data_IF_815736367803
#
_entry.id   IF_815736367803
#
_cell.length_a   1.000
_cell.length_b   1.000
_cell.length_c   1.000
_cell.angle_alpha   90.00
_cell.angle_beta   90.00
_cell.angle_gamma   90.00
#
_symmetry.space_group_name_H-M   'P 1'
#
loop_
_entity.id
_entity.type
_entity.pdbx_description
1 polymer ?
#
# COMPACT_ATOMS: atom_id res chain seq x y z
N UNK A 1 -58.37 -17.23 -23.04
CA UNK A 1 -57.51 -17.64 -22.65
C UNK A 1 -56.06 -17.06 -22.78
N UNK A 2 -55.39 -16.83 -22.01
CA UNK A 2 -53.51 -16.04 -22.10
C UNK A 2 -53.30 -14.61 -21.28
N UNK A 3 -53.58 -14.93 -20.12
CA UNK A 3 -52.54 -14.08 -19.46
C UNK A 3 -50.99 -14.08 -19.66
N UNK A 4 -50.94 -12.80 -20.46
CA UNK A 4 -49.28 -12.80 -20.49
C UNK A 4 -48.54 -11.71 -19.01
N UNK A 5 -48.07 -13.12 -18.62
CA UNK A 5 -47.47 -12.22 -17.40
C UNK A 5 -46.05 -12.41 -17.93
N UNK A 6 -45.77 -10.98 -17.61
CA UNK A 6 -44.10 -10.31 -17.89
C UNK A 6 -43.99 -10.41 -16.84
N UNK A 7 -43.13 -11.46 -16.45
CA UNK A 7 -42.10 -11.67 -15.64
C UNK A 7 -41.05 -10.38 -15.34
N UNK A 8 -40.58 -9.39 -15.62
CA UNK A 8 -39.68 -8.55 -15.21
C UNK A 8 -38.58 -9.14 -14.38
N UNK A 9 -37.30 -9.89 -14.81
CA UNK A 9 -36.46 -10.46 -14.11
C UNK A 9 -35.36 -9.31 -13.83
N UNK A 10 -35.92 -8.45 -12.61
CA UNK A 10 -34.49 -7.59 -11.65
C UNK A 10 -33.49 -8.07 -11.92
N UNK A 11 -32.56 -8.01 -12.63
CA UNK A 11 -30.88 -8.89 -12.07
C UNK A 11 -30.86 -7.47 -11.07
N UNK A 12 -30.65 -7.87 -10.14
CA UNK A 12 -29.85 -7.16 -8.68
C UNK A 12 -28.59 -7.60 -9.09
N UNK A 13 -27.67 -6.61 -9.67
CA UNK A 13 -25.55 -6.78 -9.43
C UNK A 13 -25.51 -6.86 -8.20
N UNK A 14 -25.69 -8.18 -7.25
CA UNK A 14 -25.36 -8.12 -6.22
C UNK A 14 -23.69 -7.98 -6.26
N UNK A 15 -23.14 -6.50 -6.73
CA UNK A 15 -21.73 -6.29 -6.39
C UNK A 15 -21.59 -7.06 -4.48
N UNK A 16 -20.74 -8.16 -4.87
CA UNK A 16 -20.01 -8.63 -3.94
C UNK A 16 -18.73 -7.58 -4.32
N UNK A 17 -19.02 -6.83 -3.09
CA UNK A 17 -17.44 -5.53 -2.69
C UNK A 17 -16.78 -7.08 -1.68
N UNK A 18 -15.76 -7.77 -2.26
CA UNK A 18 -14.64 -8.11 -1.89
C UNK A 18 -14.02 -7.44 -0.71
N UNK A 19 -14.19 -7.17 0.42
CA UNK A 19 -13.57 -6.45 1.52
C UNK A 19 -12.03 -6.72 1.19
N UNK A 20 -11.95 -5.09 0.62
CA UNK A 20 -10.41 -4.90 -0.13
C UNK A 20 -9.19 -4.31 0.76
N UNK A 21 -9.16 -5.36 1.74
CA UNK A 21 -7.81 -4.72 2.73
C UNK A 21 -6.48 -4.61 1.89
N UNK A 22 -5.79 -3.84 2.92
CA UNK A 22 -4.51 -3.39 2.52
C UNK A 22 -3.67 -4.68 2.72
N UNK A 23 -2.43 -4.62 1.84
CA UNK A 23 -1.15 -5.33 2.17
C UNK A 23 -0.92 -5.06 3.60
N UNK A 24 -0.42 -5.91 4.95
CA UNK A 24 0.70 -5.44 6.14
C UNK A 24 1.57 -5.02 5.31
N UNK A 25 2.24 -3.73 6.12
CA UNK A 25 3.76 -3.18 6.13
C UNK A 25 4.15 -4.13 6.76
N UNK A 26 5.96 -4.43 5.93
CA UNK A 26 6.71 -5.22 6.64
C UNK A 26 8.20 -4.24 7.20
N UNK A 27 7.84 -5.11 8.62
CA UNK A 27 9.15 -4.67 9.09
C UNK A 27 10.64 -5.38 9.36
N UNK A 28 10.17 -6.56 9.09
CA UNK A 28 11.09 -8.01 9.33
C UNK A 28 11.32 -8.68 7.61
N UNK A 29 12.63 -8.53 7.21
CA UNK A 29 13.03 -9.25 6.10
C UNK A 29 14.12 -10.50 5.85
N UNK A 30 13.35 -11.12 4.89
CA UNK A 30 13.88 -12.41 4.83
C UNK A 30 15.28 -12.15 4.40
N UNK A 31 16.48 -13.18 5.00
CA UNK A 31 17.76 -13.06 4.36
C UNK A 31 18.01 -14.28 3.13
N UNK A 32 17.27 -14.63 3.23
CA UNK A 32 17.51 -15.70 2.21
C UNK A 32 16.70 -16.57 1.17
N UNK A 33 16.18 -14.98 0.92
CA UNK A 33 15.78 -14.70 -0.55
C UNK A 33 16.56 -13.64 -1.10
N UNK A 34 16.52 -13.67 -2.35
CA UNK A 34 17.50 -12.14 -3.39
C UNK A 34 16.13 -10.75 -2.98
N UNK A 35 16.70 -10.15 -2.39
CA UNK A 35 16.09 -8.51 -2.79
C UNK A 35 16.64 -8.51 -4.31
N UNK A 36 15.34 -7.49 -4.51
CA UNK A 36 16.08 -6.70 -6.34
C UNK A 36 15.63 -5.10 -5.79
N UNK A 37 16.89 -4.62 -6.80
CA UNK A 37 16.98 -2.95 -6.39
C UNK A 37 17.05 -2.62 -7.88
N UNK A 38 16.02 -1.49 -8.15
CA UNK A 38 16.28 -0.88 -9.58
C UNK A 38 17.00 0.66 -9.04
N UNK A 39 18.40 0.97 -9.80
CA UNK A 39 18.49 2.25 -9.34
C UNK A 39 18.01 3.45 -10.21
N UNK A 40 18.07 4.39 -9.71
CA UNK A 40 17.17 5.60 -10.89
C UNK A 40 17.85 5.49 -12.42
N UNK A 41 19.33 4.67 -12.27
CA UNK A 41 19.80 5.21 -14.42
C UNK A 41 19.47 3.50 -14.68
N UNK A 42 18.35 3.07 -14.16
CA UNK A 42 17.38 1.78 -14.53
C UNK A 42 18.37 0.90 -14.38
N UNK A 43 19.79 0.73 -13.64
CA UNK A 43 20.42 -0.70 -13.52
C UNK A 43 19.92 -1.27 -12.36
N UNK A 44 19.80 -3.20 -12.51
CA UNK A 44 19.16 -3.83 -11.96
C UNK A 44 20.42 -4.52 -11.15
N UNK A 45 20.13 -4.62 -9.77
CA UNK A 45 20.87 -5.04 -9.16
C UNK A 45 19.96 -6.65 -8.09
N UNK A 46 20.56 -7.02 -8.04
CA UNK A 46 20.36 -8.49 -7.48
C UNK A 46 21.14 -9.36 -6.06
N UNK A 47 20.74 -9.23 -4.91
CA UNK A 47 21.83 -10.17 -3.87
C UNK A 47 20.77 -9.86 -2.68
N UNK A 48 21.75 -10.44 -1.61
CA UNK A 48 20.98 -11.06 -0.13
C UNK A 48 20.55 -9.54 0.53
N UNK A 49 19.45 -9.20 1.45
CA UNK A 49 19.85 -8.12 1.98
C UNK A 49 20.66 -8.40 3.14
N UNK A 50 21.66 -7.92 3.95
CA UNK A 50 21.87 -7.50 4.86
C UNK A 50 21.34 -7.00 6.28
N UNK A 51 20.86 -5.36 5.49
CA UNK A 51 20.75 -4.67 6.51
C UNK A 51 19.81 -3.73 5.99
N UNK A 52 18.35 -3.34 6.56
CA UNK A 52 17.99 -1.98 6.69
C UNK A 52 18.63 -0.86 7.33
N UNK A 53 19.10 0.38 7.38
CA UNK A 53 19.82 1.00 8.12
C UNK A 53 18.08 2.33 8.19
N UNK A 54 18.00 2.70 9.13
CA UNK A 54 16.63 3.75 9.46
C UNK A 54 17.21 4.88 10.67
N UNK A 55 16.74 5.91 9.94
CA UNK A 55 16.79 7.09 10.47
C UNK A 55 15.33 7.64 10.56
N UNK A 56 14.22 7.78 12.32
CA UNK A 56 13.79 8.11 12.59
C UNK A 56 12.41 7.43 11.66
N UNK A 57 12.46 5.71 11.70
CA UNK A 57 12.17 4.73 11.18
C UNK A 57 11.64 5.33 9.80
N UNK A 58 12.24 6.09 8.66
CA UNK A 58 12.46 6.01 7.51
C UNK A 58 13.82 5.17 7.40
N UNK A 59 13.49 4.38 5.97
CA UNK A 59 14.90 3.75 5.31
C UNK A 59 16.07 4.90 4.98
N UNK A 60 17.21 4.84 5.43
CA UNK A 60 18.28 5.55 5.26
C UNK A 60 19.54 5.45 4.85
N UNK A 61 19.38 4.08 4.54
CA UNK A 61 20.46 2.85 4.09
C UNK A 61 20.02 1.30 3.61
N UNK A 62 20.42 0.98 2.29
CA UNK A 62 20.00 -0.38 1.81
C UNK A 62 21.55 -1.16 1.74
N UNK A 63 21.79 -2.26 2.79
CA UNK A 63 22.90 -3.05 2.40
C UNK A 63 22.35 -4.18 1.93
N UNK A 64 23.27 -4.56 0.86
CA UNK A 64 23.08 -5.69 0.39
C UNK A 64 24.75 -6.20 -0.02
N UNK A 65 24.18 -8.20 0.30
CA UNK A 65 25.40 -9.09 0.16
C UNK A 65 25.50 -9.30 -1.83
N UNK A 66 26.67 -9.07 -2.29
CA UNK A 66 26.56 -8.67 -3.78
C UNK A 66 27.73 -9.70 -4.18
N UNK A 67 27.91 -11.22 -4.52
CA UNK A 67 28.60 -11.96 -4.59
C UNK A 67 29.42 -11.92 -3.75
N UNK A 68 29.64 -12.16 -2.41
CA UNK A 68 30.09 -12.25 -1.46
C UNK A 68 30.45 -10.63 -0.79
N UNK A 69 30.33 -9.67 -1.79
CA UNK A 69 30.76 -8.37 -0.53
C UNK A 69 29.46 -7.49 -0.52
N UNK A 70 29.82 -6.74 0.73
CA UNK A 70 28.97 -6.14 1.53
C UNK A 70 29.10 -4.27 0.33
N UNK A 71 27.52 -4.25 -0.29
CA UNK A 71 27.48 -3.01 -0.68
C UNK A 71 26.33 -2.08 0.27
N UNK A 72 26.75 -1.18 0.49
CA UNK A 72 25.43 -0.14 0.81
C UNK A 72 25.01 1.10 -0.48
N UNK A 73 23.75 1.08 -0.31
CA UNK A 73 22.88 2.02 -1.43
C UNK A 73 22.45 3.15 -0.52
N UNK A 74 22.52 4.01 -1.05
CA UNK A 74 21.82 5.21 -0.50
C UNK A 74 20.04 4.94 -1.03
N UNK A 75 19.13 5.48 -0.20
CA UNK A 75 17.43 5.33 -0.83
C UNK A 75 17.32 6.50 -1.94
N UNK A 76 18.16 7.60 -1.95
CA UNK A 76 18.04 8.57 -3.15
C UNK A 76 18.50 8.13 -4.09
N UNK A 77 19.10 7.05 -4.12
CA UNK A 77 19.89 6.61 -5.76
C UNK A 77 19.31 5.34 -6.19
N UNK A 78 18.06 4.88 -5.37
CA UNK A 78 17.21 3.50 -5.64
C UNK A 78 15.86 4.19 -6.12
N UNK A 79 15.72 4.04 -7.22
CA UNK A 79 14.54 3.98 -7.39
C UNK A 79 13.41 3.24 -7.10
N UNK A 80 12.99 2.23 -6.89
CA UNK A 80 12.42 1.11 -6.25
C UNK A 80 13.29 -0.23 -6.12
N UNK A 81 12.51 -1.19 -5.14
CA UNK A 81 13.17 -1.99 -4.24
C UNK A 81 12.12 -3.24 -4.51
N UNK A 82 12.32 -4.36 -4.47
CA UNK A 82 12.11 -5.63 -4.01
C UNK A 82 11.80 -6.31 -2.79
N UNK A 83 11.75 -6.34 -1.37
CA UNK A 83 12.21 -6.75 -0.38
C UNK A 83 11.23 -8.43 0.27
N UNK A 84 11.84 -9.08 0.73
CA UNK A 84 11.43 -10.03 0.20
C UNK A 84 11.21 -10.58 2.01
N UNK A 85 9.40 -10.41 2.05
CA UNK A 85 9.33 -10.15 3.48
C UNK A 85 9.73 -11.49 4.46
N UNK A 86 9.93 -11.36 5.81
CA UNK A 86 10.45 -12.29 6.89
C UNK A 86 8.70 -13.29 6.69
N UNK A 87 8.07 -12.15 7.73
CA UNK A 87 6.75 -13.46 8.20
C UNK A 87 5.93 -13.63 7.09
N UNK A 88 5.91 -15.02 7.03
CA UNK A 88 4.49 -15.77 6.72
C UNK A 88 3.75 -16.09 5.26
N UNK A 89 3.92 -17.59 5.70
CA UNK A 89 2.69 -18.09 4.88
C UNK A 89 1.77 -17.25 4.01
N UNK A 90 1.96 -17.22 2.35
CA UNK A 90 1.40 -16.95 1.19
C UNK A 90 0.04 -16.17 1.52
N UNK A 91 0.29 -14.75 2.20
CA UNK A 91 -0.69 -13.56 1.86
C UNK A 91 -1.17 -13.87 0.46
N UNK A 92 -1.62 -14.57 0.29
CA UNK A 92 -2.82 -15.00 -1.06
C UNK A 92 -3.19 -14.20 -1.31
N UNK A 93 -3.06 -12.75 -1.26
CA UNK A 93 -3.76 -11.45 -1.75
C UNK A 93 -3.34 -12.17 -3.51
N UNK A 94 -4.43 -13.12 -4.11
CA UNK A 94 -4.70 -13.66 -5.94
C UNK A 94 -4.79 -11.99 -6.24
N UNK A 95 -4.03 -11.60 -6.57
CA UNK A 95 -4.11 -9.89 -7.15
C UNK A 95 -4.40 -10.51 -8.73
N UNK A 96 -5.88 -10.68 -8.77
CA UNK A 96 -5.87 -11.42 -10.37
C UNK A 96 -5.16 -10.02 -11.34
N UNK A 97 -3.96 -10.57 -12.11
CA UNK A 97 -3.12 -9.78 -12.90
C UNK A 97 -4.66 -9.29 -14.36
N UNK A 98 -5.70 -9.22 -14.08
CA UNK A 98 -6.74 -9.43 -14.84
C UNK A 98 -7.50 -8.28 -15.24
N UNK A 99 -6.92 -6.81 -14.56
CA UNK A 99 -7.93 -5.53 -14.00
C UNK A 99 -6.36 -4.86 -14.98
N UNK A 100 -5.31 -4.28 -14.81
CA UNK A 100 -4.19 -3.26 -15.14
C UNK A 100 -2.77 -4.05 -15.35
N UNK A 101 -2.93 -4.45 -16.96
CA UNK A 101 -1.41 -4.13 -17.83
C UNK A 101 -0.59 -3.10 -17.83
N UNK A 102 -0.67 -2.11 -17.50
CA UNK A 102 0.10 -1.17 -17.07
C UNK A 102 0.79 -0.49 -15.80
N UNK A 103 0.88 -1.37 -14.44
CA UNK A 103 1.32 -0.95 -13.59
C UNK A 103 2.81 -1.08 -13.60
N UNK A 104 3.65 -0.19 -13.05
CA UNK A 104 5.20 0.29 -12.64
C UNK A 104 5.44 -0.53 -11.84
N UNK A 105 4.85 -1.95 -11.36
CA UNK A 105 5.64 -2.68 -10.51
C UNK A 105 5.30 -4.13 -10.91
N UNK A 106 6.15 -5.73 -10.28
CA UNK A 106 5.64 -6.50 -10.50
C UNK A 106 4.87 -7.34 -9.60
N UNK A 107 3.05 -7.56 -10.17
CA UNK A 107 2.36 -8.24 -9.37
C UNK A 107 3.07 -9.46 -8.97
N UNK A 108 3.55 -10.46 -9.74
CA UNK A 108 4.33 -11.85 -9.49
C UNK A 108 4.92 -11.69 -8.24
N UNK A 109 6.01 -10.28 -8.20
CA UNK A 109 6.81 -10.32 -7.23
C UNK A 109 6.29 -10.24 -5.57
N UNK A 110 4.92 -9.21 -5.76
CA UNK A 110 4.73 -8.91 -4.94
C UNK A 110 3.53 -10.26 -4.20
N UNK A 111 2.95 -11.08 -4.99
CA UNK A 111 2.17 -12.76 -4.96
C UNK A 111 2.80 -13.23 -4.05
N UNK A 112 4.48 -13.60 -4.73
CA UNK A 112 5.08 -14.17 -4.12
C UNK A 112 6.15 -13.94 -2.56
N UNK A 113 5.30 -12.47 -1.96
CA UNK A 113 5.76 -12.31 -0.60
C UNK A 113 6.66 -11.56 -0.67
N UNK A 114 6.99 -10.49 -1.80
CA UNK A 114 7.67 -9.19 -1.91
C UNK A 114 7.09 -7.68 -1.66
N UNK A 115 7.45 -7.28 -0.55
CA UNK A 115 6.94 -6.45 -0.44
C UNK A 115 7.78 -5.04 -1.66
N UNK A 116 6.80 -4.10 -2.23
CA UNK A 116 6.81 -3.34 -3.15
C UNK A 116 7.84 -2.06 -2.56
N UNK A 117 8.31 -1.29 -3.03
CA UNK A 117 8.96 0.26 -2.30
C UNK A 117 9.72 0.69 -3.32
N UNK A 118 9.14 2.32 -3.40
CA UNK A 118 9.56 3.33 -3.97
C UNK A 118 9.78 4.51 -3.46
N UNK A 119 10.95 5.23 -3.85
CA UNK A 119 10.76 6.31 -4.04
C UNK A 119 9.78 7.37 -3.79
N UNK A 120 9.06 8.61 -2.93
CA UNK A 120 7.99 8.71 -2.82
C UNK A 120 8.25 10.12 -2.39
N UNK A 121 7.86 11.56 -2.49
CA UNK A 121 8.12 12.52 -2.06
C UNK A 121 6.65 12.88 -1.41
N UNK A 122 7.11 13.24 -0.06
CA UNK A 122 6.24 12.87 1.32
C UNK A 122 6.34 14.33 1.95
N UNK A 123 4.97 14.95 2.71
CA UNK A 123 5.03 16.19 3.59
C UNK A 123 5.26 15.76 4.89
N UNK A 124 6.38 16.37 5.52
CA UNK A 124 6.55 15.91 6.79
C UNK A 124 6.32 17.67 7.53
N UNK A 125 5.08 17.77 8.01
CA UNK A 125 4.91 18.92 8.92
C UNK A 125 5.03 20.05 8.05
N UNK A 126 6.49 20.87 7.84
CA UNK A 126 6.42 22.22 6.33
C UNK A 126 7.09 21.51 5.21
N UNK A 127 7.56 20.55 5.56
CA UNK A 127 8.71 20.40 4.31
C UNK A 127 8.00 18.90 3.27
N UNK A 128 8.39 19.40 2.43
CA UNK A 128 8.55 17.55 1.36
C UNK A 128 10.01 17.13 1.57
N UNK A 129 10.12 15.81 1.47
CA UNK A 129 11.10 14.90 2.17
C UNK A 129 10.37 13.32 0.94
N UNK A 130 11.83 13.38 0.08
CA UNK A 130 11.83 12.11 -0.22
C UNK A 130 12.19 10.56 0.14
N UNK A 131 11.30 9.75 0.77
CA UNK A 131 11.29 8.66 1.37
C UNK A 131 11.14 7.59 0.16
N UNK A 132 11.88 6.48 0.84
CA UNK A 132 11.55 5.19 0.49
C UNK A 132 10.47 4.26 1.20
N UNK A 133 9.46 4.39 0.57
CA UNK A 133 8.03 4.00 1.00
C UNK A 133 7.27 2.48 0.73
N UNK A 134 6.84 1.80 1.29
CA UNK A 134 6.22 0.08 1.34
C UNK A 134 4.85 0.95 0.38
N UNK A 135 4.79 0.24 -1.19
CA UNK A 135 3.43 0.63 -1.17
C UNK A 135 2.29 -0.48 -0.65
N UNK A 136 1.06 -0.47 0.25
CA UNK A 136 0.24 -1.29 0.53
C UNK A 136 -0.76 -1.86 -0.10
N UNK A 137 -1.28 -1.10 -1.51
CA UNK A 137 -2.46 -1.16 -2.38
C UNK A 137 -1.54 -1.61 -3.24
N UNK A 138 -1.38 -2.94 -3.94
CA UNK A 138 -0.91 -2.67 -5.18
C UNK A 138 -2.05 -3.62 -6.17
N UNK A 139 -3.06 -3.66 -5.65
CA UNK A 139 -4.26 -4.50 -6.39
C UNK A 139 -4.94 -2.97 -6.91
N UNK A 140 -4.92 -2.06 -6.45
CA UNK A 140 -5.73 -0.74 -7.17
C UNK A 140 -4.33 0.28 -6.81
N UNK A 141 -3.38 1.03 -7.55
CA UNK A 141 -3.02 2.07 -7.43
C UNK A 141 -2.74 3.12 -8.62
N UNK A 142 -3.61 3.16 -8.99
CA UNK A 142 -3.71 3.56 -10.60
C UNK A 142 -3.62 5.39 -10.21
N UNK A 143 -4.48 6.05 -9.28
CA UNK A 143 -5.01 7.04 -8.97
C UNK A 143 -4.79 7.54 -7.59
N UNK A 144 -4.37 6.42 -6.78
CA UNK A 144 -4.43 6.85 -5.26
C UNK A 144 -3.43 5.39 -4.99
N UNK A 145 -1.97 6.12 -4.39
CA UNK A 145 -1.00 4.91 -4.15
C UNK A 145 -1.34 5.49 -2.06
N UNK A 146 -1.25 4.03 -1.54
CA UNK A 146 -1.56 3.86 -0.29
C UNK A 146 0.12 3.03 0.32
N UNK A 147 0.94 4.33 1.17
CA UNK A 147 1.64 3.19 1.49
C UNK A 147 1.93 3.14 3.18
N UNK A 148 2.65 2.63 3.32
CA UNK A 148 2.81 2.01 5.44
C UNK A 148 3.62 3.28 5.74
N UNK A 149 3.13 3.35 6.69
CA UNK A 149 3.67 4.39 8.07
C UNK A 149 4.14 3.87 8.82
N UNK A 150 5.32 3.58 9.02
CA UNK A 150 6.40 2.78 10.08
C UNK A 150 6.15 3.08 11.39
N UNK A 151 5.43 4.57 11.83
CA UNK A 151 5.27 5.37 12.87
C UNK A 151 3.87 4.31 13.67
N UNK A 152 2.99 4.04 12.50
CA UNK A 152 1.61 3.59 13.45
C UNK A 152 2.02 2.70 13.60
N UNK A 153 2.78 1.31 14.01
CA UNK A 153 3.21 0.09 14.60
C UNK A 153 3.42 0.82 15.83
N UNK A 154 4.10 1.47 16.23
CA UNK A 154 4.73 2.27 17.43
C UNK A 154 3.56 2.65 18.67
N UNK A 155 2.53 2.75 17.89
CA UNK A 155 1.10 2.79 19.01
C UNK A 155 0.80 1.91 19.27
N UNK A 156 0.86 0.98 18.63
CA UNK A 156 0.26 -0.63 19.03
C UNK A 156 1.11 -1.55 20.00
N UNK A 157 2.16 -1.07 20.12
CA UNK A 157 2.89 -1.44 21.13
C UNK A 157 2.73 -1.69 22.55
N UNK A 158 1.73 0.27 22.90
CA UNK A 158 1.69 -0.05 24.44
C UNK A 158 -0.06 -0.86 24.27
N UNK A 159 0.28 -2.60 23.84
CA UNK A 159 -0.68 -3.33 24.02
C UNK A 159 -0.22 -4.61 24.01
N UNK A 160 0.00 -4.81 25.04
CA UNK A 160 0.72 -5.93 25.93
C UNK A 160 -0.26 -6.97 25.76
N UNK A 161 -0.30 -8.09 24.55
CA UNK A 161 -1.04 -8.69 25.15
C UNK A 161 -1.48 -10.17 23.67
N UNK A 162 -2.00 -11.87 24.03
CA UNK A 162 -1.15 -12.49 22.62
C UNK A 162 -2.43 -12.14 22.03
N UNK A 163 -2.44 -11.37 20.95
CA UNK A 163 -3.52 -11.51 19.92
C UNK A 163 -3.13 -10.24 18.92
N UNK A 164 -1.82 -10.48 17.94
CA UNK A 164 -2.62 -9.68 16.93
C UNK A 164 -3.63 -9.81 15.92
N UNK A 165 -4.97 -9.53 16.07
CA UNK A 165 -6.13 -9.59 15.23
C UNK A 165 -5.96 -9.17 14.25
N UNK A 166 -6.00 -9.21 13.13
CA UNK A 166 -5.67 -8.28 11.82
C UNK A 166 -6.71 -7.45 11.86
N UNK A 167 -6.26 -6.15 11.58
CA UNK A 167 -6.87 -4.58 11.74
C UNK A 167 -5.76 -3.53 10.99
N UNK A 168 -7.03 -2.42 10.43
CA UNK A 168 -6.43 -1.82 9.74
C UNK A 168 -5.27 -0.68 10.59
N UNK A 169 -4.04 -0.34 10.12
CA UNK A 169 -3.37 0.49 10.58
C UNK A 169 -3.88 1.75 10.92
N UNK A 170 -3.14 2.79 11.83
CA UNK A 170 -3.94 3.42 12.74
C UNK A 170 -3.21 4.91 11.52
N UNK A 171 -2.27 5.01 10.81
CA UNK A 171 -2.41 5.43 9.73
C UNK A 171 -1.47 4.88 8.68
N UNK A 172 -1.64 6.21 7.48
CA UNK A 172 -0.98 5.40 5.99
C UNK A 172 -0.83 6.84 6.09
N UNK A 173 0.46 6.60 4.77
CA UNK A 173 0.98 7.69 3.59
C UNK A 173 0.19 7.84 2.74
N UNK A 174 -0.71 9.09 2.12
CA UNK A 174 -1.68 8.11 0.64
C UNK A 174 -1.13 9.82 -0.30
N UNK A 175 -1.11 9.37 -1.02
CA UNK A 175 -0.44 9.97 -2.44
C UNK A 175 -1.58 10.11 -3.55
N UNK A 176 -2.44 11.30 -4.69
CA UNK A 176 -3.63 11.25 -4.90
C UNK A 176 -2.80 11.39 -6.27
N UNK A 177 -2.88 11.23 -7.32
CA UNK A 177 -2.53 11.24 -8.73
C UNK A 177 -1.06 12.02 -8.54
N UNK A 178 -0.57 13.02 -8.89
CA UNK A 178 1.06 13.33 -8.65
C UNK A 178 1.60 14.42 -7.58
N UNK A 179 0.24 14.55 -6.72
CA UNK A 179 0.98 15.59 -5.40
C UNK A 179 1.50 14.50 -4.44
N UNK A 180 2.21 15.49 -3.99
CA UNK A 180 3.10 14.90 -2.49
C UNK A 180 2.15 13.94 -1.38
N UNK A 181 2.89 12.87 -1.23
CA UNK A 181 2.19 11.72 -0.22
C UNK A 181 2.23 12.49 1.45
N UNK A 182 0.60 12.37 1.85
CA UNK A 182 0.27 13.27 3.10
C UNK A 182 0.06 12.26 4.30
N UNK A 183 0.20 12.55 5.20
CA UNK A 183 -0.33 11.12 6.75
C UNK A 183 -1.40 11.42 6.57
N UNK A 184 -2.63 10.33 6.56
CA UNK A 184 -3.94 10.53 6.73
C UNK A 184 -3.63 9.23 8.12
N UNK A 185 -4.55 9.47 9.25
CA UNK A 185 -4.93 8.80 10.53
C UNK A 185 -6.42 8.49 10.78
N UNK A 186 -6.46 7.70 12.20
CA UNK A 186 -7.43 7.63 12.06
C UNK A 186 -8.10 8.64 12.89
N UNK A 187 -7.63 9.65 13.62
CA UNK A 187 -7.62 10.12 14.15
C UNK A 187 -8.20 11.81 13.55
N UNK A 188 -7.84 11.97 12.01
CA UNK A 188 -8.04 13.06 11.05
C UNK A 188 -8.92 12.63 10.28
N UNK A 189 -9.17 11.07 9.79
CA UNK A 189 -10.09 11.02 8.94
C UNK A 189 -11.96 11.06 9.03
N UNK A 190 -12.24 11.71 9.66
CA UNK A 190 -13.36 12.24 9.57
C UNK A 190 -13.14 13.57 9.35
N UNK A 191 -12.48 14.44 9.61
CA UNK A 191 -12.61 15.99 9.41
C UNK A 191 -11.96 16.17 8.00
N UNK A 192 -11.21 15.01 7.32
CA UNK A 192 -10.06 15.60 5.99
C UNK A 192 -11.46 14.24 4.75
N UNK A 193 -11.87 13.42 4.88
CA UNK A 193 -11.90 12.69 3.75
C UNK A 193 -12.44 13.16 2.85
N UNK A 194 -13.53 13.95 2.95
CA UNK A 194 -14.13 15.02 2.05
C UNK A 194 -13.20 15.57 0.96
N UNK A 195 -12.41 16.22 1.61
CA UNK A 195 -10.99 17.04 0.38
C UNK A 195 -10.39 16.01 0.15
N UNK A 196 -10.01 14.21 1.02
CA UNK A 196 -9.09 13.41 0.37
C UNK A 196 -10.03 12.79 -0.91
N UNK A 197 -11.10 12.92 -0.88
CA UNK A 197 -12.01 12.46 -2.45
C UNK A 197 -13.07 13.67 -3.26
N UNK A 198 -12.60 14.29 -2.78
CA UNK A 198 -13.04 15.54 -3.44
C UNK A 198 -13.15 15.58 -4.80
N UNK A 199 -12.66 15.09 -5.84
CA UNK A 199 -13.01 14.63 -6.59
C UNK A 199 -13.75 13.14 -7.34
N UNK A 200 -14.12 12.97 -6.52
CA UNK A 200 -15.43 11.81 -6.16
C UNK A 200 -16.53 12.35 -5.60
N UNK A 201 -17.28 13.20 -6.00
CA UNK A 201 -18.73 13.03 -5.28
C UNK A 201 -20.12 12.00 -4.79
N UNK A 202 -19.81 11.16 -5.66
CA UNK A 202 -20.57 9.96 -5.69
C UNK A 202 -20.34 9.05 -4.47
N UNK A 203 -18.93 8.75 -3.90
CA UNK A 203 -18.20 8.09 -2.95
C UNK A 203 -18.39 9.18 -2.23
N UNK A 204 -17.96 10.68 -1.90
CA UNK A 204 -18.45 11.31 -0.73
C UNK A 204 -20.18 11.09 -0.33
N UNK A 205 -20.99 10.93 -1.37
CA UNK A 205 -21.92 10.80 -0.85
C UNK A 205 -22.63 9.23 -0.35
N UNK A 206 -22.02 8.19 -0.69
CA UNK A 206 -21.87 6.75 -0.27
C UNK A 206 -21.62 6.71 1.26
N UNK A 207 -20.63 6.98 1.27
CA UNK A 207 -19.58 6.83 2.78
C UNK A 207 -20.28 8.16 3.85
N UNK A 208 -21.19 9.13 3.48
CA UNK A 208 -22.35 9.79 4.12
C UNK A 208 -21.66 10.72 5.48
N UNK A 209 -22.00 11.08 6.33
CA UNK A 209 -21.78 12.17 7.66
C UNK A 209 -20.69 11.14 8.51
N UNK A 210 -20.36 9.93 8.36
CA UNK A 210 -19.87 9.46 9.68
C UNK A 210 -18.87 8.47 9.39
N UNK A 211 -17.61 8.91 8.27
CA UNK A 211 -16.75 7.73 7.83
C UNK A 211 -16.10 6.53 8.34
N UNK A 212 -16.25 5.81 8.67
CA UNK A 212 -15.70 4.37 9.26
C UNK A 212 -14.19 4.24 9.16
N UNK A 213 -13.00 4.21 10.24
CA UNK A 213 -11.61 4.25 9.60
C UNK A 213 -11.33 2.57 9.00
N UNK A 214 -12.30 1.50 9.22
CA UNK A 214 -12.25 0.37 9.46
C UNK A 214 -12.31 0.16 7.83
N UNK A 215 -13.16 1.35 7.16
CA UNK A 215 -13.76 0.55 5.83
C UNK A 215 -12.33 1.93 5.05
N UNK A 216 -11.32 2.05 5.41
CA UNK A 216 -10.78 3.24 4.59
C UNK A 216 -9.78 2.45 3.15
N UNK A 217 -9.71 1.17 3.41
CA UNK A 217 -9.29 0.36 2.08
C UNK A 217 -10.52 0.22 1.04
N UNK A 218 -11.44 0.03 1.47
CA UNK A 218 -12.86 -0.10 0.76
C UNK A 218 -12.82 1.60 0.09
N UNK A 219 -13.23 2.21 0.67
CA UNK A 219 -12.99 4.04 0.58
C UNK A 219 -12.05 4.18 -0.88
N UNK A 220 -11.03 3.96 -0.35
CA UNK A 220 -9.65 3.98 -1.63
C UNK A 220 -9.64 3.07 -2.79
N UNK A 221 -10.49 2.19 -2.73
CA UNK A 221 -10.71 1.11 -4.27
C UNK A 221 -11.44 1.63 -4.65
N UNK A 222 -13.09 2.38 -4.01
CA UNK A 222 -14.12 3.30 -4.94
C UNK A 222 -13.47 4.06 -5.36
N UNK A 223 -12.63 5.10 -4.71
CA UNK A 223 -11.76 6.39 -5.09
C UNK A 223 -10.85 6.01 -5.92
N UNK A 224 -10.17 5.09 -6.34
CA UNK A 224 -9.03 4.54 -7.37
C UNK A 224 -9.76 4.55 -8.50
N UNK A 225 -11.42 3.83 -8.43
CA UNK A 225 -11.99 2.99 -9.43
C UNK A 225 -12.75 4.43 -10.23
N UNK A 226 -13.08 5.64 -9.33
CA UNK A 226 -13.59 6.65 -9.76
C UNK A 226 -12.92 7.75 -10.90
N UNK A 227 -13.89 7.96 -12.01
CA UNK A 227 -13.56 8.60 -12.60
C UNK A 227 -13.60 10.20 -12.28
#
# INVERSE_FOLDING_TARGET
MKKRLVLSFLVLFAFNVSAQEFMPGFDMFSHKKPAYITLNDGSKVEGELDKLNRKRNNISGIRMIIDGQEIEYAPEDVKEMYLPAHSLNKFSLKIDNATNTSKDYDLDMINEGYGFFENTEVILGKNNETLMMQLVNPSFASKVRVYFDPMAMETASMSVGPMKTGGVDRSYFIKVDDEPAYKVSKANYKNIYKDLYASCPSLIKEIGKKPNWKEIAEHMYAFDACE
#
